data_IF_650343168728
#
_entry.id   IF_650343168728
#
_cell.length_a   1.000
_cell.length_b   1.000
_cell.length_c   1.000
_cell.angle_alpha   90.00
_cell.angle_beta   90.00
_cell.angle_gamma   90.00
#
_symmetry.space_group_name_H-M   'P 1'
#
loop_
_entity.id
_entity.type
_entity.pdbx_description
1 polymer ?
#
# COMPACT_ATOMS: atom_id res chain seq x y z
N UNK A 1 25.19 2.46 6.38
CA UNK A 1 23.48 1.46 7.33
C UNK A 1 24.09 1.02 8.71
N UNK A 2 25.05 1.34 9.29
CA UNK A 2 25.08 0.62 11.00
C UNK A 2 24.52 1.74 11.56
N UNK A 3 24.39 3.60 11.34
CA UNK A 3 23.72 4.37 11.92
C UNK A 3 22.53 4.32 11.95
N UNK A 4 21.50 3.77 10.97
CA UNK A 4 20.01 3.58 10.63
C UNK A 4 19.65 2.65 11.11
N UNK A 5 20.38 1.56 9.72
CA UNK A 5 19.03 0.02 10.30
C UNK A 5 20.04 -1.00 10.90
N UNK A 6 21.14 -0.78 11.88
CA UNK A 6 22.22 -1.26 12.50
C UNK A 6 21.87 -2.63 12.20
N UNK A 7 22.78 -3.11 10.70
CA UNK A 7 22.61 -4.36 10.40
C UNK A 7 23.43 -5.38 11.50
N UNK A 8 24.74 -5.26 11.77
CA UNK A 8 25.38 -5.64 12.55
C UNK A 8 24.44 -6.34 13.68
N UNK A 9 23.88 -5.37 14.61
CA UNK A 9 23.05 -5.73 15.60
C UNK A 9 21.55 -6.75 15.30
N UNK A 10 21.44 -6.66 13.93
CA UNK A 10 20.30 -7.47 13.53
C UNK A 10 20.87 -8.90 12.71
N UNK A 11 22.28 -8.95 13.26
CA UNK A 11 23.29 -10.28 12.50
C UNK A 11 22.59 -10.22 11.05
N UNK A 12 22.95 -9.69 10.01
CA UNK A 12 22.74 -9.29 8.45
C UNK A 12 24.19 -8.65 7.92
N UNK A 13 23.93 -8.53 6.58
CA UNK A 13 24.08 -8.17 5.87
C UNK A 13 24.49 -7.42 4.38
N UNK A 14 24.46 -6.69 3.47
CA UNK A 14 24.28 -5.91 2.64
C UNK A 14 23.72 -6.34 1.68
N UNK A 15 24.43 -7.77 1.30
CA UNK A 15 24.13 -8.65 0.36
C UNK A 15 22.82 -9.35 0.41
N UNK A 16 22.72 -10.08 2.12
CA UNK A 16 21.91 -10.77 2.41
C UNK A 16 20.38 -9.94 2.56
N UNK A 17 20.28 -8.37 2.95
CA UNK A 17 19.26 -7.42 2.82
C UNK A 17 18.95 -7.38 1.54
N UNK A 18 19.90 -6.84 0.37
CA UNK A 18 19.53 -7.06 -1.08
C UNK A 18 18.80 -8.10 -1.48
N UNK A 19 19.02 -9.66 -1.51
CA UNK A 19 18.17 -10.74 -1.65
C UNK A 19 17.00 -10.89 -1.17
N UNK A 20 17.08 -10.14 -0.09
CA UNK A 20 15.61 -10.35 0.85
C UNK A 20 14.73 -9.03 0.01
N UNK A 21 15.22 -7.91 -0.13
CA UNK A 21 14.77 -6.92 -1.04
C UNK A 21 14.26 -7.48 -2.48
N UNK A 22 15.21 -8.22 -2.72
CA UNK A 22 14.68 -8.92 -4.57
C UNK A 22 13.99 -10.06 -4.34
N UNK A 23 13.63 -11.11 -3.04
CA UNK A 23 13.03 -12.24 -2.55
C UNK A 23 11.74 -11.69 -2.75
N UNK A 24 11.34 -10.37 -1.68
CA UNK A 24 10.13 -9.78 -1.39
C UNK A 24 9.47 -9.65 -2.43
N UNK A 25 10.07 -8.83 -3.16
CA UNK A 25 9.57 -8.14 -4.57
C UNK A 25 8.92 -8.60 -5.36
N UNK A 26 9.96 -9.66 -5.62
CA UNK A 26 8.92 -10.88 -6.31
C UNK A 26 7.94 -11.75 -5.99
N UNK A 27 7.56 -12.01 -4.68
CA UNK A 27 6.54 -12.30 -4.14
C UNK A 27 4.90 -11.51 -3.94
N UNK A 28 5.61 -10.26 -3.85
CA UNK A 28 4.42 -9.13 -4.39
C UNK A 28 4.17 -8.85 -5.69
N UNK A 29 5.21 -9.31 -6.63
CA UNK A 29 5.19 -8.66 -8.08
C UNK A 29 4.18 -9.15 -8.82
N UNK A 30 2.34 -9.92 -8.22
CA UNK A 30 2.01 -10.05 -9.39
C UNK A 30 0.75 -9.19 -9.10
N UNK A 31 0.88 -8.20 -8.03
CA UNK A 31 0.24 -7.25 -7.78
C UNK A 31 0.05 -6.29 -9.15
N UNK A 32 1.15 -5.85 -9.61
CA UNK A 32 1.61 -5.38 -10.86
C UNK A 32 0.91 -5.59 -11.73
N UNK A 33 0.56 -6.86 -11.61
CA UNK A 33 -0.51 -7.50 -13.15
C UNK A 33 -2.13 -7.35 -12.79
N UNK A 34 -2.35 -8.38 -11.85
CA UNK A 34 -3.66 -8.32 -10.95
C UNK A 34 -4.75 -7.09 -10.27
N UNK A 35 -3.59 -5.91 -9.70
CA UNK A 35 -4.25 -4.95 -8.96
C UNK A 35 -4.49 -4.30 -10.58
N UNK A 36 -4.13 -3.53 -12.03
CA UNK A 36 -4.38 -2.91 -12.96
C UNK A 36 -5.68 -3.53 -13.80
N UNK A 37 -5.41 -4.85 -13.19
CA UNK A 37 -6.20 -5.85 -13.61
C UNK A 37 -7.79 -5.99 -13.69
N UNK A 38 -7.60 -5.51 -12.08
CA UNK A 38 -8.94 -5.65 -11.69
C UNK A 38 -9.64 -4.05 -11.55
N UNK A 39 -8.64 -3.17 -11.31
CA UNK A 39 -9.52 -1.59 -11.08
C UNK A 39 -9.49 -1.11 -12.98
N UNK A 40 -9.27 -1.98 -13.96
CA UNK A 40 -9.29 -1.48 -15.20
C UNK A 40 -10.54 -2.27 -15.44
N UNK A 41 -11.27 -3.10 -15.07
CA UNK A 41 -12.73 -3.55 -14.95
C UNK A 41 -13.41 -2.32 -14.66
N UNK A 42 -13.02 -1.26 -14.03
CA UNK A 42 -14.21 0.03 -13.57
C UNK A 42 -14.32 1.25 -14.54
N UNK A 43 -13.33 0.43 -15.63
CA UNK A 43 -12.96 1.48 -16.72
C UNK A 43 -11.77 2.42 -16.40
N UNK A 44 -11.37 2.65 -15.63
CA UNK A 44 -9.98 3.07 -15.57
C UNK A 44 -8.36 2.39 -16.48
N UNK A 45 -7.74 3.05 -16.80
CA UNK A 45 -7.13 3.02 -17.68
C UNK A 45 -5.82 2.11 -16.94
N UNK A 46 -5.70 0.99 -17.52
CA UNK A 46 -4.47 -0.26 -16.89
C UNK A 46 -3.08 0.49 -16.91
N UNK A 47 -3.03 1.25 -17.73
CA UNK A 47 -1.17 1.80 -17.97
C UNK A 47 -1.20 2.80 -16.84
N UNK A 48 -2.23 3.66 -16.48
CA UNK A 48 -1.76 4.75 -15.58
C UNK A 48 -2.47 4.29 -14.32
N UNK A 49 -2.73 2.73 -13.98
CA UNK A 49 -3.23 2.09 -12.72
C UNK A 49 -1.90 1.70 -11.93
N UNK A 50 -1.09 0.75 -13.49
CA UNK A 50 -0.09 0.00 -12.94
C UNK A 50 1.09 0.87 -12.53
N UNK A 51 1.58 2.00 -13.11
CA UNK A 51 2.21 3.08 -12.87
C UNK A 51 1.79 3.67 -11.27
N UNK A 52 0.67 3.78 -11.34
CA UNK A 52 0.00 4.67 -10.28
C UNK A 52 0.63 3.30 -8.38
N UNK A 53 0.10 2.61 -9.14
CA UNK A 53 0.07 1.39 -8.04
C UNK A 53 2.06 1.09 -7.59
N UNK A 54 2.81 1.07 -9.18
CA UNK A 54 4.11 0.98 -8.71
C UNK A 54 4.78 1.67 -7.88
N UNK A 55 4.33 2.99 -8.48
CA UNK A 55 5.28 4.48 -7.60
C UNK A 55 4.54 5.07 -6.08
N UNK A 56 3.29 4.49 -5.89
CA UNK A 56 3.14 4.67 -4.73
C UNK A 56 3.66 3.39 -3.70
N UNK A 57 3.44 2.02 -4.27
CA UNK A 57 3.91 1.13 -3.55
C UNK A 57 5.69 1.39 -3.21
N UNK A 58 6.59 2.16 -3.49
CA UNK A 58 7.23 2.36 -3.52
C UNK A 58 8.08 3.24 -2.87
N UNK A 59 7.05 4.31 -2.67
CA UNK A 59 7.18 5.82 -1.88
C UNK A 59 6.18 5.00 -0.38
N UNK A 60 5.66 4.34 -0.61
CA UNK A 60 5.07 3.73 0.47
C UNK A 60 6.35 2.80 1.58
N UNK A 61 6.67 2.03 0.63
CA UNK A 61 7.71 1.13 0.94
C UNK A 61 9.31 2.07 2.06
N UNK A 62 9.44 2.82 0.56
CA UNK A 62 10.75 3.81 1.17
C UNK A 62 10.27 4.28 2.45
N UNK A 63 9.16 5.16 3.05
CA UNK A 63 8.46 5.75 3.70
C UNK A 63 8.82 4.61 5.03
N UNK A 64 8.16 3.65 4.90
CA UNK A 64 8.58 2.69 6.03
C UNK A 64 10.07 2.07 6.15
N UNK A 65 10.92 1.96 5.62
CA UNK A 65 11.85 1.68 5.19
C UNK A 65 12.89 2.86 5.95
N UNK A 66 12.76 4.14 5.35
CA UNK A 66 13.55 5.07 5.91
C UNK A 66 13.06 6.03 7.09
N UNK A 67 11.64 6.55 7.33
CA UNK A 67 11.29 7.30 8.82
C UNK A 67 10.76 6.18 9.38
N UNK A 68 10.29 5.11 8.80
CA UNK A 68 9.61 4.51 10.29
C UNK A 68 11.25 3.21 10.80
N UNK A 69 12.49 3.37 9.92
CA UNK A 69 12.70 1.80 10.08
C UNK A 69 12.53 0.64 10.20
N UNK A 70 11.65 0.19 9.58
CA UNK A 70 10.69 -0.87 9.64
C UNK A 70 11.19 -1.82 8.40
N UNK A 71 11.38 -3.01 8.12
CA UNK A 71 11.50 -3.91 6.96
C UNK A 71 10.38 -4.53 6.55
N UNK A 72 9.16 -3.61 6.14
CA UNK A 72 7.72 -3.64 5.82
C UNK A 72 7.93 -3.11 4.06
N UNK A 73 8.00 -3.86 3.13
CA UNK A 73 7.11 -3.66 2.14
C UNK A 73 5.56 -3.66 1.81
N UNK A 74 5.18 -2.45 1.50
CA UNK A 74 3.94 -1.72 1.61
C UNK A 74 3.43 -1.71 -0.07
N UNK A 75 2.21 -2.71 -0.24
CA UNK A 75 1.53 -2.73 -1.23
C UNK A 75 0.14 -3.37 -1.11
N UNK A 76 -0.80 -2.36 -2.55
CA UNK A 76 -2.42 -2.27 -2.00
C UNK A 76 -2.63 -3.66 -1.40
N UNK A 77 -3.74 -3.61 -0.65
CA UNK A 77 -4.64 -4.63 -0.30
C UNK A 77 -5.71 -5.49 -1.22
N UNK A 78 -5.37 -6.78 -1.83
CA UNK A 78 -5.99 -7.01 -3.16
C UNK A 78 -7.66 -7.51 -2.62
N UNK A 79 -8.25 -7.31 -1.53
CA UNK A 79 -9.76 -8.06 -1.01
C UNK A 79 -10.16 -6.40 -1.15
N UNK A 80 -9.92 -5.42 -0.74
CA UNK A 80 -10.48 -4.42 -0.38
C UNK A 80 -10.58 -3.64 -2.18
N UNK A 81 -9.80 -3.90 -2.77
CA UNK A 81 -9.95 -3.45 -4.60
C UNK A 81 -10.35 -4.28 -4.95
N UNK A 82 -10.52 -5.32 -5.05
CA UNK A 82 -11.79 -6.59 -5.02
C UNK A 82 -13.12 -6.02 -5.05
N UNK A 83 -13.36 -5.92 -3.53
CA UNK A 83 -14.49 -4.93 -3.06
C UNK A 83 -15.13 -3.42 -3.86
N UNK A 84 -13.50 -2.57 -3.49
CA UNK A 84 -14.07 -1.02 -4.82
C UNK A 84 -14.56 -1.48 -6.07
N UNK A 85 -13.67 -2.53 -6.74
CA UNK A 85 -14.17 -2.34 -8.24
C UNK A 85 -15.51 -3.60 -8.38
N UNK A 86 -15.46 -4.57 -7.47
CA UNK A 86 -16.98 -5.36 -7.92
C UNK A 86 -18.20 -5.00 -7.36
N UNK A 87 -17.92 -4.29 -5.89
CA UNK A 87 -19.35 -3.93 -4.87
C UNK A 87 -19.78 -2.96 -5.38
N UNK A 88 -19.17 -1.90 -5.05
CA UNK A 88 -18.56 0.13 -5.04
C UNK A 88 -19.47 0.56 -6.48
N UNK A 89 -18.06 0.18 -7.45
CA UNK A 89 -18.47 0.54 -8.68
C UNK A 89 -19.21 0.00 -9.51
N UNK A 90 -18.94 -1.83 -9.74
CA UNK A 90 -19.81 -2.38 -10.54
C UNK A 90 -21.35 -2.79 -9.81
N UNK A 91 -21.40 -3.18 -8.37
CA UNK A 91 -22.79 -3.83 -7.64
C UNK A 91 -23.58 -2.63 -7.33
N UNK A 92 -22.98 -1.65 -6.81
CA UNK A 92 -23.90 -0.54 -6.92
C UNK A 92 -23.97 0.82 -7.56
N UNK A 93 -23.19 0.67 -8.52
CA UNK A 93 -23.09 2.01 -10.21
C UNK A 93 -22.68 2.98 -9.60
N UNK A 94 -21.69 3.33 -8.83
CA UNK A 94 -20.80 4.36 -8.23
C UNK A 94 -19.77 4.68 -9.64
N UNK A 95 -19.47 5.69 -9.70
CA UNK A 95 -18.27 6.08 -10.87
C UNK A 95 -17.44 5.42 -9.56
N UNK A 96 -15.91 4.94 -10.35
CA UNK A 96 -14.73 4.67 -9.72
C UNK A 96 -14.18 6.36 -9.68
N UNK A 97 -14.35 7.01 -9.90
CA UNK A 97 -14.00 8.85 -9.72
C UNK A 97 -14.24 8.98 -8.21
N UNK A 98 -15.96 9.01 -7.58
CA UNK A 98 -16.81 8.85 -6.63
C UNK A 98 -16.31 7.67 -5.72
N UNK A 99 -16.23 6.53 -5.89
CA UNK A 99 -15.78 5.43 -4.80
C UNK A 99 -13.83 5.97 -4.47
N UNK A 100 -13.17 6.72 -5.89
CA UNK A 100 -12.25 6.87 -4.65
C UNK A 100 -11.95 8.18 -4.51
N UNK A 101 -12.57 8.98 -4.24
CA UNK A 101 -12.69 10.08 -3.50
C UNK A 101 -13.08 9.40 -1.48
N UNK A 102 -14.00 8.72 -1.85
CA UNK A 102 -14.64 8.02 -0.79
C UNK A 102 -13.20 7.57 0.15
N UNK A 103 -12.87 6.94 -0.88
CA UNK A 103 -11.29 6.21 0.06
C UNK A 103 -10.05 7.31 0.28
N UNK A 104 -10.19 8.80 -0.41
CA UNK A 104 -9.10 9.42 -0.43
C UNK A 104 -9.51 9.78 1.30
N UNK A 105 -11.03 10.37 1.45
CA UNK A 105 -11.67 11.26 3.08
C UNK A 105 -11.57 10.33 3.55
N UNK A 106 -11.52 8.53 3.52
CA UNK A 106 -11.74 7.81 4.78
C UNK A 106 -10.30 7.61 5.13
N UNK A 107 -9.37 7.92 4.24
CA UNK A 107 -7.46 7.65 4.54
C UNK A 107 -7.25 9.33 5.57
N UNK A 108 -7.96 10.49 5.43
CA UNK A 108 -7.96 11.47 6.01
C UNK A 108 -8.83 11.48 7.10
N UNK A 109 -9.69 10.61 7.32
CA UNK A 109 -10.32 10.24 8.63
C UNK A 109 -9.49 9.54 9.43
N UNK A 110 -9.21 8.85 8.76
CA UNK A 110 -7.92 7.76 9.67
C UNK A 110 -7.59 8.44 10.06
N UNK A 111 -6.50 8.81 9.21
CA UNK A 111 -5.09 9.88 9.71
C UNK A 111 -5.75 11.21 11.30
N UNK A 112 -6.50 11.61 11.07
CA UNK A 112 -7.30 12.56 11.92
C UNK A 112 -7.49 11.51 13.30
N UNK A 113 -8.31 10.53 13.15
CA UNK A 113 -8.31 9.47 14.21
C UNK A 113 -6.99 8.64 15.21
N UNK A 114 -6.03 8.70 14.34
CA UNK A 114 -4.67 7.94 14.64
C UNK A 114 -4.24 9.36 15.53
N UNK A 115 -3.92 10.51 14.69
CA UNK A 115 -3.71 12.02 15.35
C UNK A 115 -3.97 11.95 16.68
N UNK A 116 -5.61 12.04 16.77
CA UNK A 116 -6.20 12.34 17.80
C UNK A 116 -6.22 11.16 19.68
N UNK A 117 -5.38 10.19 18.65
CA UNK A 117 -5.21 9.08 19.96
C UNK A 117 -6.80 8.38 20.33
N UNK A 118 -7.87 9.06 19.34
CA UNK A 118 -9.37 8.41 19.94
C UNK A 118 -9.34 6.63 20.39
N UNK A 119 -8.72 6.13 19.99
CA UNK A 119 -8.74 4.86 20.68
C UNK A 119 -8.41 4.89 22.22
N UNK A 120 -7.99 5.99 22.99
CA UNK A 120 -7.64 5.85 24.41
C UNK A 120 -9.01 6.34 24.81
N UNK A 121 -9.33 7.54 24.10
CA UNK A 121 -11.01 7.90 24.50
C UNK A 121 -11.80 7.42 24.79
N UNK A 122 -12.04 6.38 23.74
CA UNK A 122 -13.52 4.81 23.60
C UNK A 122 -13.27 3.78 24.22
N UNK A 123 -12.00 3.70 24.91
CA UNK A 123 -11.53 2.04 25.55
C UNK A 123 -11.76 2.10 27.23
N UNK A 124 -11.33 3.49 27.26
CA UNK A 124 -11.25 3.83 29.25
C UNK A 124 -13.00 4.82 29.59
#
# INVERSE_FOLDING_TARGET
MERIFKLKQHNTTVSTEIIAGFTTFMTMAYILAVNPGILSTTGMNFGNVFTATALSAVIATFVMGFYANMPFALAPGMGLNAFFAFTVVKGMGYSWELALTAVFIEGIIFLLLTFFNIREAILN
#
